data_IF_931970287665
#
_entry.id   IF_931970287665
#
_cell.length_a   1.000
_cell.length_b   1.000
_cell.length_c   1.000
_cell.angle_alpha   90.00
_cell.angle_beta   90.00
_cell.angle_gamma   90.00
#
_symmetry.space_group_name_H-M   'P 1'
#
loop_
_entity.id
_entity.type
_entity.pdbx_description
1 polymer ?
#
# COMPACT_ATOMS: atom_id res chain seq x y z
N UNK A 1 19.33 28.01 -40.94
CA UNK A 1 17.68 27.76 -40.83
C UNK A 1 16.84 29.07 -40.06
N UNK A 2 15.82 29.56 -40.61
CA UNK A 2 14.60 30.58 -40.25
C UNK A 2 14.79 30.97 -38.95
N UNK A 3 14.11 32.43 -38.37
CA UNK A 3 13.89 32.08 -37.57
C UNK A 3 12.67 31.55 -36.35
N UNK A 4 11.75 31.32 -37.51
CA UNK A 4 10.43 30.55 -37.17
C UNK A 4 10.78 29.49 -37.02
N UNK A 5 12.05 28.70 -37.15
CA UNK A 5 12.22 27.22 -37.00
C UNK A 5 12.40 27.00 -35.76
N UNK A 6 13.26 27.93 -35.26
CA UNK A 6 13.75 28.31 -33.47
C UNK A 6 12.82 28.26 -32.88
N UNK A 7 11.83 28.94 -32.77
CA UNK A 7 10.58 29.38 -32.04
C UNK A 7 9.74 28.06 -32.15
N UNK A 8 9.56 27.26 -32.76
CA UNK A 8 8.93 26.43 -33.02
C UNK A 8 9.29 24.78 -32.02
N UNK A 9 10.85 24.97 -32.49
CA UNK A 9 11.07 23.96 -31.89
C UNK A 9 11.48 24.20 -30.04
N UNK A 10 11.41 25.60 -29.93
CA UNK A 10 11.85 25.67 -28.38
C UNK A 10 9.94 25.30 -27.73
N UNK A 11 9.33 25.51 -28.62
CA UNK A 11 7.33 25.72 -28.52
C UNK A 11 7.81 23.74 -28.03
N UNK A 12 7.93 23.14 -29.15
CA UNK A 12 7.96 21.56 -28.74
C UNK A 12 8.67 20.80 -27.95
N UNK A 13 10.08 21.56 -27.37
CA UNK A 13 10.66 21.32 -26.10
C UNK A 13 10.22 21.71 -24.36
N UNK A 14 9.47 22.90 -25.15
CA UNK A 14 8.36 23.35 -23.52
C UNK A 14 7.32 21.94 -23.17
N UNK A 15 6.71 22.08 -24.35
CA UNK A 15 5.76 21.11 -24.29
C UNK A 15 6.00 19.68 -23.44
N UNK A 16 7.05 19.01 -24.26
CA UNK A 16 7.83 17.75 -23.84
C UNK A 16 7.77 17.78 -22.52
N UNK A 17 8.75 18.89 -22.23
CA UNK A 17 9.04 18.66 -20.69
C UNK A 17 7.52 18.92 -20.05
N UNK A 18 6.47 19.28 -20.48
CA UNK A 18 5.96 19.40 -19.39
C UNK A 18 4.48 17.79 -19.57
N UNK A 19 4.68 17.60 -20.39
CA UNK A 19 4.52 16.36 -20.61
C UNK A 19 4.95 15.10 -19.67
N UNK A 20 6.34 15.35 -19.91
CA UNK A 20 7.02 14.55 -18.99
C UNK A 20 7.40 14.89 -17.29
N UNK A 21 6.58 15.87 -16.99
CA UNK A 21 6.00 16.04 -15.51
C UNK A 21 5.74 14.94 -15.14
N UNK A 22 6.37 13.75 -13.82
CA UNK A 22 6.33 13.38 -13.10
C UNK A 22 4.64 12.65 -12.43
N UNK A 23 4.52 11.79 -12.53
CA UNK A 23 3.33 11.63 -11.91
C UNK A 23 3.15 11.98 -10.04
N UNK A 24 2.18 12.53 -9.85
CA UNK A 24 2.24 13.17 -8.18
C UNK A 24 2.51 12.20 -7.64
N UNK A 25 3.51 12.34 -6.89
CA UNK A 25 4.21 11.22 -5.54
C UNK A 25 3.24 10.73 -4.58
N UNK A 26 1.68 10.96 -4.81
CA UNK A 26 0.52 10.39 -3.95
C UNK A 26 0.40 9.05 -4.50
N UNK A 27 0.95 8.42 -5.68
CA UNK A 27 0.87 6.79 -5.65
C UNK A 27 2.06 6.38 -5.26
N UNK A 28 2.92 6.69 -4.56
CA UNK A 28 4.23 6.96 -3.74
C UNK A 28 3.46 6.14 -2.29
N UNK A 29 2.75 5.30 -2.18
CA UNK A 29 2.62 4.66 -0.96
C UNK A 29 4.15 4.04 -0.49
N UNK A 30 3.90 4.47 1.12
CA UNK A 30 5.51 3.82 1.45
C UNK A 30 6.26 2.79 1.03
N UNK A 31 7.23 2.44 0.68
CA UNK A 31 8.04 1.42 0.04
C UNK A 31 7.23 0.12 0.23
N UNK A 32 6.32 -0.14 -0.69
CA UNK A 32 5.73 -1.51 0.09
C UNK A 32 6.48 -2.69 -0.69
N UNK A 33 7.12 -3.34 0.30
CA UNK A 33 8.58 -4.42 0.46
C UNK A 33 7.59 -5.27 -0.92
N UNK A 34 8.41 -5.63 -2.01
CA UNK A 34 8.03 -6.79 -3.01
C UNK A 34 7.56 -8.08 -2.46
N UNK A 35 6.19 -8.13 -3.12
CA UNK A 35 5.29 -9.25 -2.85
C UNK A 35 6.02 -10.90 -2.28
N UNK A 36 6.81 -10.55 -3.22
CA UNK A 36 7.89 -11.87 -2.98
C UNK A 36 8.88 -11.62 -1.60
N UNK A 37 9.81 -10.45 -1.47
CA UNK A 37 10.49 -10.49 0.08
C UNK A 37 8.93 -10.73 1.53
N UNK A 38 8.20 -9.64 1.07
CA UNK A 38 6.37 -9.98 1.73
C UNK A 38 6.57 -11.50 2.16
N UNK A 39 6.14 -12.25 1.06
CA UNK A 39 5.84 -13.79 1.39
C UNK A 39 7.17 -14.70 1.85
N UNK A 40 8.10 -13.87 1.71
CA UNK A 40 9.24 -15.12 2.33
C UNK A 40 9.14 -14.50 4.17
N UNK A 41 9.10 -13.89 4.12
CA UNK A 41 9.31 -13.01 5.81
C UNK A 41 8.03 -13.69 6.53
N UNK A 42 6.53 -13.78 6.09
CA UNK A 42 5.06 -14.48 6.31
C UNK A 42 5.56 -16.11 6.38
N UNK A 43 6.86 -16.54 5.47
CA UNK A 43 6.92 -18.51 5.42
C UNK A 43 7.99 -18.27 6.41
N UNK A 44 9.04 -17.71 6.74
CA UNK A 44 10.20 -17.31 8.07
C UNK A 44 9.29 -17.10 9.18
N UNK A 45 8.44 -16.90 9.15
CA UNK A 45 7.15 -16.72 10.18
C UNK A 45 6.80 -17.62 10.50
N UNK A 46 6.30 -18.90 9.63
CA UNK A 46 5.23 -19.66 9.77
C UNK A 46 4.22 -19.48 9.56
N UNK A 47 3.32 -17.34 8.81
CA UNK A 47 2.88 -17.42 9.11
C UNK A 47 1.67 -18.08 7.73
N UNK A 48 0.76 -18.56 7.95
CA UNK A 48 -0.02 -19.38 7.28
C UNK A 48 -1.42 -18.76 6.84
N UNK A 49 -1.90 -18.22 5.62
CA UNK A 49 -3.01 -17.39 5.23
C UNK A 49 -4.14 -18.55 5.84
N UNK A 50 -4.98 -18.07 6.81
CA UNK A 50 -6.17 -18.75 7.29
C UNK A 50 -7.66 -18.22 6.95
N UNK A 51 -8.48 -18.18 5.78
CA UNK A 51 -9.23 -17.12 5.10
C UNK A 51 -10.55 -18.37 6.67
N UNK A 52 -11.26 -16.88 6.68
CA UNK A 52 -12.37 -16.98 8.13
C UNK A 52 -13.37 -16.19 7.14
N UNK A 53 -14.61 -16.65 7.34
CA UNK A 53 -16.09 -15.66 7.14
C UNK A 53 -16.39 -15.25 8.24
N UNK A 54 -15.68 -13.66 8.32
CA UNK A 54 -16.82 -12.94 9.48
C UNK A 54 -18.05 -12.44 9.00
N UNK A 55 -18.71 -12.21 10.27
CA UNK A 55 -20.24 -11.25 9.84
C UNK A 55 -19.31 -9.86 9.55
N UNK A 56 -20.37 -9.09 8.78
CA UNK A 56 -19.74 -7.54 8.78
C UNK A 56 -19.40 -6.65 9.91
N UNK A 57 -20.58 -6.86 10.88
CA UNK A 57 -20.62 -5.91 12.12
C UNK A 57 -19.46 -6.04 13.03
N UNK A 58 -18.51 -7.39 13.06
CA UNK A 58 -17.47 -7.98 13.93
C UNK A 58 -16.47 -7.55 13.13
N UNK A 59 -16.13 -7.57 11.84
CA UNK A 59 -15.15 -7.08 10.53
C UNK A 59 -15.23 -5.32 11.34
N UNK A 60 -15.90 -4.68 11.33
CA UNK A 60 -15.91 -3.28 11.40
C UNK A 60 -15.52 -2.90 12.91
N UNK A 61 -15.69 -3.73 13.98
CA UNK A 61 -15.84 -3.62 15.51
C UNK A 61 -13.79 -3.71 15.62
N UNK A 62 -13.61 -4.86 14.86
CA UNK A 62 -11.77 -5.02 14.76
C UNK A 62 -11.51 -4.03 14.14
N UNK A 63 -11.53 -3.51 13.53
CA UNK A 63 -11.18 -2.21 12.52
C UNK A 63 -11.12 -1.27 13.42
N UNK A 64 -12.17 -0.55 13.44
CA UNK A 64 -12.27 0.45 14.77
C UNK A 64 -11.23 0.34 15.83
N UNK A 65 -11.36 -1.26 16.65
CA UNK A 65 -10.53 -1.52 17.69
C UNK A 65 -8.41 -1.18 17.41
N UNK A 66 -8.64 -1.97 16.38
CA UNK A 66 -6.90 -1.64 15.98
C UNK A 66 -6.90 -0.43 15.55
N UNK A 67 -7.60 0.50 14.87
CA UNK A 67 -7.12 1.82 14.68
C UNK A 67 -7.21 2.72 16.15
N UNK A 68 -8.18 2.47 17.26
CA UNK A 68 -7.83 2.78 18.30
C UNK A 68 -6.61 2.70 19.26
N UNK A 69 -6.53 1.23 19.07
CA UNK A 69 -5.19 0.97 19.74
C UNK A 69 -3.90 1.19 18.85
N UNK A 70 -3.84 1.20 17.68
CA UNK A 70 -2.87 1.86 16.57
C UNK A 70 -1.71 0.63 16.11
N UNK A 71 -2.71 -0.66 16.36
CA UNK A 71 -2.29 -2.10 15.62
C UNK A 71 -2.46 -1.94 14.53
N UNK A 72 -2.01 -3.15 13.93
CA UNK A 72 -2.62 -4.23 12.65
C UNK A 72 -3.43 -4.98 13.29
N UNK A 73 -4.26 -4.77 12.20
CA UNK A 73 -5.45 -5.78 12.57
C UNK A 73 -5.18 -7.32 12.45
N UNK A 74 -4.24 -7.86 11.72
CA UNK A 74 -3.69 -9.18 12.21
C UNK A 74 -3.01 -9.76 13.80
N UNK A 75 -2.29 -8.41 13.94
CA UNK A 75 -1.88 -8.75 15.59
C UNK A 75 -2.84 -8.30 16.29
N UNK A 76 -4.04 -7.70 16.15
CA UNK A 76 -5.07 -7.44 17.41
C UNK A 76 -5.83 -9.00 16.89
N UNK A 77 -5.84 -9.59 15.94
CA UNK A 77 -6.41 -10.66 15.62
C UNK A 77 -5.70 -11.65 16.12
N UNK A 78 -4.20 -12.04 16.04
CA UNK A 78 -3.60 -12.89 16.99
C UNK A 78 -3.38 -13.06 18.37
N UNK A 79 -3.82 -11.49 19.28
CA UNK A 79 -3.81 -11.49 20.46
C UNK A 79 -5.16 -12.05 20.73
N UNK A 80 -6.06 -11.58 20.20
CA UNK A 80 -7.31 -12.24 20.63
C UNK A 80 -7.73 -13.10 20.41
N UNK A 81 -7.00 -14.27 19.89
CA UNK A 81 -7.72 -15.91 19.22
C UNK A 81 -6.77 -16.26 20.29
N UNK A 82 -5.08 -15.93 20.54
CA UNK A 82 -4.57 -16.46 21.42
C UNK A 82 -4.94 -16.34 23.07
N UNK A 83 -5.66 -14.98 23.36
CA UNK A 83 -6.65 -15.40 24.09
C UNK A 83 -7.72 -16.33 24.85
N UNK A 84 -8.29 -16.24 23.40
CA UNK A 84 -9.34 -17.24 23.44
C UNK A 84 -9.56 -18.82 23.60
N UNK A 85 -8.11 -19.11 23.25
CA UNK A 85 -7.37 -20.51 23.21
C UNK A 85 -6.77 -21.06 24.47
N UNK A 86 -6.50 -19.92 25.49
CA UNK A 86 -5.87 -20.32 26.84
C UNK A 86 -6.73 -21.00 27.73
N UNK A 87 -8.11 -21.05 26.82
CA UNK A 87 -8.99 -22.29 28.18
C UNK A 87 -8.63 -23.24 28.33
#
# INVERSE_FOLDING_TARGET
MKKTDLEKNKALKLMGKMQAAVPPGRYAGAAVLDRREQRRLDQAAGLVSFPVKLRQPVIDALRARAQAEGVGVNELLDTLLAQALKD
#
